data_IF_301817235489
#
_entry.id   IF_301817235489
#
_cell.length_a   1.000
_cell.length_b   1.000
_cell.length_c   1.000
_cell.angle_alpha   90.00
_cell.angle_beta   90.00
_cell.angle_gamma   90.00
#
_symmetry.space_group_name_H-M   'P 1'
#
loop_
_entity.id
_entity.type
_entity.pdbx_description
1 polymer ?
#
# COMPACT_ATOMS: atom_id res chain seq x y z
N UNK A 1 -20.83 -4.59 11.37
CA UNK A 1 -20.38 -3.44 9.98
C UNK A 1 -20.01 -4.93 8.73
N UNK A 2 -21.08 -4.83 8.11
CA UNK A 2 -20.75 -5.79 6.89
C UNK A 2 -20.02 -5.41 5.88
N UNK A 3 -18.72 -5.50 5.72
CA UNK A 3 -18.16 -5.18 4.29
C UNK A 3 -18.31 -5.91 2.87
N UNK A 4 -18.50 -5.60 1.91
CA UNK A 4 -18.60 -6.35 0.67
C UNK A 4 -17.60 -7.63 0.89
N UNK A 5 -18.54 -9.00 0.57
CA UNK A 5 -17.19 -9.85 0.59
C UNK A 5 -16.01 -10.02 -1.07
N UNK A 6 -14.94 -10.59 -0.34
CA UNK A 6 -14.50 -11.15 -1.79
C UNK A 6 -15.36 -11.57 -2.79
N UNK A 7 -14.73 -11.08 -3.82
CA UNK A 7 -15.60 -12.22 -5.14
C UNK A 7 -14.83 -13.56 -5.27
N UNK A 8 -15.35 -14.44 -5.47
CA UNK A 8 -15.18 -15.87 -5.44
C UNK A 8 -14.53 -16.44 -6.77
N UNK A 9 -13.14 -16.67 -7.13
CA UNK A 9 -12.55 -17.11 -8.13
C UNK A 9 -13.27 -17.73 -9.30
N UNK A 10 -14.22 -18.78 -8.90
CA UNK A 10 -15.40 -19.30 -9.91
C UNK A 10 -16.15 -18.72 -10.51
N UNK A 11 -16.03 -17.60 -9.80
CA UNK A 11 -17.51 -16.56 -10.95
C UNK A 11 -16.79 -15.78 -12.04
N UNK A 12 -15.06 -15.54 -11.70
CA UNK A 12 -14.70 -14.88 -12.17
C UNK A 12 -14.02 -15.61 -13.31
N UNK A 13 -13.61 -16.83 -13.13
CA UNK A 13 -13.15 -18.11 -14.23
C UNK A 13 -14.28 -18.39 -15.38
N UNK A 14 -15.45 -18.18 -14.45
CA UNK A 14 -17.08 -19.02 -15.54
C UNK A 14 -16.87 -17.25 -16.79
N UNK A 15 -16.76 -16.25 -16.00
CA UNK A 15 -16.56 -15.39 -17.25
C UNK A 15 -16.05 -15.13 -18.20
N UNK A 16 -14.82 -15.64 -17.57
CA UNK A 16 -13.91 -15.69 -18.74
C UNK A 16 -13.80 -16.62 -19.83
N UNK A 17 -14.28 -17.72 -19.38
CA UNK A 17 -14.60 -19.18 -20.53
C UNK A 17 -15.71 -18.50 -21.24
N UNK A 18 -16.83 -18.14 -20.72
CA UNK A 18 -18.12 -17.70 -21.79
C UNK A 18 -17.44 -16.35 -22.58
N UNK A 19 -16.30 -15.65 -22.17
CA UNK A 19 -15.94 -14.36 -23.16
C UNK A 19 -15.75 -15.13 -24.22
N UNK A 20 -14.35 -16.55 -24.27
CA UNK A 20 -14.12 -16.96 -24.83
C UNK A 20 -14.52 -17.48 -26.13
N UNK A 21 -16.36 -17.96 -25.62
CA UNK A 21 -16.90 -18.43 -26.95
C UNK A 21 -17.72 -17.44 -27.38
N UNK A 22 -17.64 -16.23 -27.30
CA UNK A 22 -18.27 -14.80 -27.33
C UNK A 22 -19.43 -15.08 -26.94
N UNK A 23 -19.83 -15.73 -25.75
CA UNK A 23 -21.00 -15.34 -25.25
C UNK A 23 -20.82 -14.29 -23.67
N UNK A 24 -22.00 -13.03 -23.29
CA UNK A 24 -21.71 -12.50 -22.66
C UNK A 24 -23.31 -12.70 -21.28
N UNK A 25 -22.65 -13.12 -20.65
CA UNK A 25 -23.89 -13.71 -19.19
C UNK A 25 -23.84 -12.56 -18.75
N UNK A 26 -25.30 -11.61 -19.43
CA UNK A 26 -25.41 -10.52 -18.68
C UNK A 26 -25.64 -10.59 -16.98
N UNK A 27 -26.16 -11.85 -16.29
CA UNK A 27 -26.40 -11.77 -15.29
C UNK A 27 -25.46 -12.26 -14.43
N UNK A 28 -24.41 -13.00 -14.66
CA UNK A 28 -22.91 -13.08 -14.18
C UNK A 28 -22.01 -12.07 -14.34
N UNK A 29 -22.18 -11.03 -15.31
CA UNK A 29 -21.34 -9.95 -15.39
C UNK A 29 -22.47 -9.13 -14.35
N UNK A 30 -22.76 -8.63 -14.46
CA UNK A 30 -23.77 -7.87 -13.49
C UNK A 30 -23.56 -8.15 -11.63
N UNK A 31 -23.60 -9.38 -11.45
CA UNK A 31 -23.47 -9.87 -10.33
C UNK A 31 -22.45 -10.05 -10.00
N UNK A 32 -21.05 -10.55 -10.70
CA UNK A 32 -19.70 -10.16 -10.34
C UNK A 32 -18.98 -8.83 -10.18
N UNK A 33 -19.50 -7.79 -11.14
CA UNK A 33 -19.31 -5.93 -11.24
C UNK A 33 -19.56 -5.52 -10.65
N UNK A 34 -20.81 -6.08 -9.47
CA UNK A 34 -21.39 -4.84 -8.36
C UNK A 34 -20.96 -5.94 -6.67
N UNK A 35 -20.49 -7.08 -7.01
CA UNK A 35 -20.03 -7.26 -5.97
C UNK A 35 -18.16 -6.62 -6.00
N UNK A 36 -17.71 -6.79 -6.98
CA UNK A 36 -16.17 -5.84 -7.17
C UNK A 36 -16.58 -4.19 -7.00
N UNK A 37 -17.85 -3.87 -7.41
CA UNK A 37 -18.42 -2.32 -7.05
C UNK A 37 -18.28 -2.08 -5.80
N UNK A 38 -19.05 -2.68 -4.85
CA UNK A 38 -18.87 -3.21 -3.55
C UNK A 38 -17.92 -3.24 -2.73
N UNK A 39 -17.10 -4.15 -2.94
CA UNK A 39 -15.64 -4.16 -2.81
C UNK A 39 -14.75 -2.71 -3.40
N UNK A 40 -14.91 -2.47 -3.71
CA UNK A 40 -13.97 -1.11 -4.37
C UNK A 40 -14.18 0.24 -3.45
N UNK A 41 -15.82 0.49 -3.52
CA UNK A 41 -16.24 1.57 -2.47
C UNK A 41 -15.48 1.27 -0.81
N UNK A 42 -16.24 -0.28 -0.45
CA UNK A 42 -15.15 -0.15 0.79
C UNK A 42 -13.72 0.23 1.02
N UNK A 43 -12.56 -0.44 0.12
CA UNK A 43 -11.44 0.08 0.07
C UNK A 43 -11.05 1.57 -0.20
N UNK A 44 -12.00 2.18 -0.61
CA UNK A 44 -11.85 3.87 -1.06
C UNK A 44 -12.27 3.97 0.01
N UNK A 45 -13.43 3.70 1.07
CA UNK A 45 -13.79 4.60 1.90
C UNK A 45 -12.81 4.21 3.27
N UNK A 46 -12.49 2.91 3.68
CA UNK A 46 -11.45 2.73 4.39
C UNK A 46 -10.07 3.66 3.85
N UNK A 47 -9.82 3.39 2.95
CA UNK A 47 -8.16 4.61 2.75
C UNK A 47 -8.54 6.01 2.91
N UNK A 48 -9.96 6.20 2.49
CA UNK A 48 -9.95 7.69 3.09
C UNK A 48 -9.68 8.04 4.80
N UNK A 49 -10.10 7.18 5.44
CA UNK A 49 -9.92 7.62 6.68
C UNK A 49 -8.69 7.79 7.07
N UNK A 50 -8.35 6.97 6.27
CA UNK A 50 -6.26 7.15 6.52
C UNK A 50 -5.70 8.46 6.32
N UNK A 51 -6.65 9.03 5.83
CA UNK A 51 -5.98 10.50 4.82
C UNK A 51 -6.69 11.47 5.35
N UNK A 52 -7.56 11.46 5.52
CA UNK A 52 -8.59 12.45 6.05
C UNK A 52 -9.36 12.40 7.51
N UNK A 53 -9.20 11.16 7.97
CA UNK A 53 -9.46 11.39 9.35
C UNK A 53 -11.05 10.66 9.88
N UNK A 54 -11.81 10.77 8.69
CA UNK A 54 -13.26 10.61 8.60
C UNK A 54 -13.57 9.41 8.42
N UNK A 55 -13.89 8.30 9.80
CA UNK A 55 -14.51 6.96 9.93
C UNK A 55 -15.63 6.72 9.69
N UNK A 56 -16.47 5.73 8.91
CA UNK A 56 -17.91 5.87 8.36
C UNK A 56 -18.33 5.00 9.47
N UNK A 57 -19.49 5.49 10.20
CA UNK A 57 -20.49 4.77 11.35
C UNK A 57 -20.37 3.15 10.98
N UNK A 58 -20.32 2.50 11.90
CA UNK A 58 -21.09 1.12 11.46
C UNK A 58 -22.10 0.89 10.94
N UNK A 59 -23.42 1.65 11.54
CA UNK A 59 -24.49 1.52 11.60
C UNK A 59 -24.98 2.14 10.13
N UNK A 60 -24.63 3.52 10.07
CA UNK A 60 -25.37 3.99 8.87
C UNK A 60 -24.28 4.93 7.79
N UNK A 61 -23.14 4.98 8.33
CA UNK A 61 -21.91 4.97 6.97
C UNK A 61 -21.67 6.17 7.66
N UNK A 62 -22.72 7.04 7.90
CA UNK A 62 -21.91 8.55 8.25
C UNK A 62 -20.57 8.86 8.60
N UNK A 63 -20.06 9.98 8.13
CA UNK A 63 -18.50 9.98 8.29
C UNK A 63 -18.40 10.33 9.92
N UNK A 64 -17.67 10.40 10.60
CA UNK A 64 -17.40 10.76 12.32
C UNK A 64 -16.27 11.35 11.91
N UNK A 65 -15.69 12.52 11.97
CA UNK A 65 -14.32 13.33 12.41
C UNK A 65 -13.37 12.17 13.58
N UNK A 66 -12.56 11.86 13.05
CA UNK A 66 -11.34 11.27 14.35
C UNK A 66 -10.58 12.56 14.20
N UNK A 67 -10.14 12.40 15.47
CA UNK A 67 -8.57 13.39 15.78
C UNK A 67 -7.64 12.69 15.16
N UNK A 68 -7.02 13.29 14.17
CA UNK A 68 -5.85 12.99 13.76
C UNK A 68 -4.92 13.44 14.08
N UNK A 69 -3.62 12.60 14.90
CA UNK A 69 -2.67 13.74 15.15
C UNK A 69 -1.88 14.28 14.19
N UNK A 70 -1.22 15.44 14.39
CA UNK A 70 -1.20 15.96 13.14
C UNK A 70 0.41 15.33 12.63
N UNK A 71 1.15 14.64 13.38
CA UNK A 71 1.86 14.03 13.16
C UNK A 71 1.99 13.14 12.06
N UNK A 72 1.00 12.50 11.56
CA UNK A 72 0.44 11.26 10.60
C UNK A 72 -0.10 11.82 9.33
N UNK A 73 -1.01 13.17 9.58
CA UNK A 73 -1.16 13.56 8.79
C UNK A 73 -0.17 14.15 7.60
N UNK A 74 0.90 14.78 7.84
CA UNK A 74 1.79 15.17 7.21
C UNK A 74 2.66 14.10 6.16
N UNK A 75 2.44 12.70 6.59
CA UNK A 75 3.60 11.71 5.80
C UNK A 75 2.70 10.85 5.17
N UNK A 76 2.38 10.87 3.54
CA UNK A 76 2.28 10.22 2.70
C UNK A 76 2.45 8.89 3.37
N UNK A 77 1.33 8.06 3.82
CA UNK A 77 1.83 6.70 4.55
C UNK A 77 1.90 5.75 3.69
N UNK A 78 2.66 5.91 2.39
CA UNK A 78 3.18 5.05 1.28
C UNK A 78 4.93 5.61 1.66
N UNK A 79 5.41 4.19 1.61
CA UNK A 79 7.07 5.25 1.11
C UNK A 79 6.55 5.98 -0.39
N UNK A 80 7.63 6.70 -0.01
CA UNK A 80 7.39 7.84 -1.06
C UNK A 80 8.67 7.75 -2.09
N UNK A 81 8.40 6.23 -2.91
CA UNK A 81 8.88 5.33 -3.57
C UNK A 81 7.98 6.18 -5.33
N UNK A 82 8.90 6.82 -5.00
CA UNK A 82 8.50 7.79 -6.86
C UNK A 82 8.66 6.20 -7.85
N UNK A 83 7.66 5.84 -8.69
CA UNK A 83 8.37 4.70 -9.60
C UNK A 83 8.95 5.80 -11.13
N UNK A 84 9.79 5.23 -11.71
CA UNK A 84 10.78 5.58 -12.31
C UNK A 84 10.25 5.00 -14.14
N UNK A 85 10.93 5.50 -15.06
CA UNK A 85 11.41 4.54 -16.16
C UNK A 85 12.53 4.06 -16.12
N UNK A 86 12.96 2.95 -16.41
CA UNK A 86 14.19 2.79 -16.67
C UNK A 86 14.70 3.49 -17.94
N UNK A 87 15.67 4.47 -18.24
CA UNK A 87 16.07 5.11 -19.29
C UNK A 87 16.56 4.28 -20.49
N UNK A 88 16.88 2.86 -20.04
CA UNK A 88 17.51 2.18 -20.96
C UNK A 88 16.89 1.11 -21.66
N UNK A 89 16.02 0.29 -20.55
CA UNK A 89 15.03 -0.67 -21.30
C UNK A 89 13.22 -0.40 -21.07
N UNK A 90 12.89 0.90 -20.55
CA UNK A 90 12.02 1.66 -20.51
C UNK A 90 10.69 0.83 -19.59
N UNK A 91 11.30 0.16 -18.96
CA UNK A 91 10.51 -0.40 -17.71
C UNK A 91 10.33 0.55 -16.59
N UNK A 92 9.40 0.05 -16.07
CA UNK A 92 8.54 0.80 -14.72
C UNK A 92 9.42 0.43 -13.73
N UNK A 93 9.95 0.79 -13.16
CA UNK A 93 10.86 0.40 -11.67
C UNK A 93 10.32 1.28 -10.58
N UNK A 94 10.76 0.73 -9.42
CA UNK A 94 11.24 1.50 -8.17
C UNK A 94 12.08 1.32 -7.38
N UNK A 95 12.84 2.05 -6.64
CA UNK A 95 14.10 1.87 -6.07
C UNK A 95 14.48 1.20 -5.39
N UNK A 96 13.50 0.96 -4.50
CA UNK A 96 13.31 -0.38 -3.81
C UNK A 96 13.17 -2.02 -4.80
N UNK A 97 12.86 -1.50 -5.58
CA UNK A 97 13.16 -3.18 -6.35
C UNK A 97 14.12 -3.24 -6.80
N UNK A 98 14.88 -2.70 -7.68
CA UNK A 98 16.83 -2.30 -7.94
C UNK A 98 17.50 -3.16 -6.20
N UNK A 99 17.27 -2.49 -5.46
CA UNK A 99 18.27 -3.21 -3.99
C UNK A 99 17.91 -4.14 -3.69
N UNK A 100 16.22 -4.68 -3.99
CA UNK A 100 15.58 -6.04 -3.61
C UNK A 100 16.33 -6.94 -4.38
N UNK A 101 16.13 -6.67 -5.80
CA UNK A 101 16.75 -7.51 -6.73
C UNK A 101 18.50 -7.36 -6.66
N UNK A 102 19.14 -6.91 -6.06
CA UNK A 102 21.21 -7.12 -5.31
C UNK A 102 20.74 -7.71 -4.18
N UNK A 103 19.34 -7.67 -3.39
CA UNK A 103 19.23 -8.75 -2.32
C UNK A 103 19.38 -10.20 -2.74
N UNK A 104 18.47 -10.62 -3.42
CA UNK A 104 18.19 -11.70 -4.21
C UNK A 104 18.96 -12.36 -4.86
N UNK A 105 20.07 -11.62 -5.30
CA UNK A 105 21.17 -11.96 -6.85
C UNK A 105 22.35 -10.74 -6.43
N UNK A 106 23.26 -10.79 -5.40
CA UNK A 106 24.21 -9.97 -4.69
C UNK A 106 24.65 -10.67 -6.27
N UNK A 107 25.24 -8.89 -6.48
CA UNK A 107 26.10 -8.55 -7.19
C UNK A 107 27.28 -7.31 -7.06
N UNK A 108 28.81 -7.53 -7.43
CA UNK A 108 29.89 -6.39 -7.45
C UNK A 108 29.01 -4.90 -7.94
N UNK A 109 29.77 -4.05 -7.21
CA UNK A 109 29.04 -3.09 -7.48
C UNK A 109 30.19 -2.70 -8.59
N UNK A 110 31.14 -3.22 -8.94
CA UNK A 110 32.00 -2.40 -9.86
C UNK A 110 32.29 -3.45 -11.38
N UNK A 111 32.72 -4.57 -10.96
CA UNK A 111 32.61 -6.04 -11.74
C UNK A 111 31.42 -6.16 -11.89
N UNK A 112 30.07 -6.15 -11.45
CA UNK A 112 29.07 -6.58 -11.81
C UNK A 112 28.22 -7.77 -12.00
N UNK A 113 29.44 -8.80 -11.99
CA UNK A 113 28.98 -10.09 -11.67
C UNK A 113 28.33 -10.44 -10.43
N UNK A 114 27.96 -11.65 -10.57
CA UNK A 114 27.29 -12.11 -9.35
C UNK A 114 28.37 -12.73 -8.29
N UNK A 115 28.02 -12.36 -7.07
CA UNK A 115 28.74 -12.77 -6.24
C UNK A 115 28.46 -14.05 -5.49
N UNK A 116 29.79 -14.65 -5.70
CA UNK A 116 28.75 -16.18 -4.52
C UNK A 116 29.06 -15.74 -3.25
N UNK A 117 27.70 -16.71 -2.61
CA UNK A 117 27.04 -16.91 -1.48
C UNK A 117 27.69 -17.61 -0.53
N UNK A 118 28.53 -17.16 0.29
CA UNK A 118 29.03 -18.03 1.29
C UNK A 118 28.60 -17.40 2.91
N UNK A 119 29.82 -17.75 3.82
CA UNK A 119 29.60 -16.75 5.01
C UNK A 119 30.12 -15.25 4.42
N UNK A 120 30.50 -15.15 3.52
CA UNK A 120 31.23 -13.89 3.15
C UNK A 120 30.37 -13.36 1.34
N UNK A 121 30.30 -12.53 0.81
CA UNK A 121 30.41 -11.97 -0.63
C UNK A 121 31.99 -11.91 -1.22
N UNK A 122 32.01 -13.06 -2.38
CA UNK A 122 33.08 -12.58 -3.27
C UNK A 122 32.88 -12.22 -4.70
N UNK A 123 33.86 -11.37 -5.36
CA UNK A 123 33.70 -11.02 -6.88
C UNK A 123 34.99 -12.02 -7.47
N UNK A 124 35.14 -12.39 -8.39
CA UNK A 124 36.26 -12.28 -9.39
C UNK A 124 36.98 -11.76 -9.17
N UNK A 125 36.95 -10.32 -9.25
CA UNK A 125 37.70 -9.30 -9.29
C UNK A 125 38.32 -9.06 -7.78
N UNK A 126 38.21 -10.06 -6.88
CA UNK A 126 39.20 -9.72 -6.13
C UNK A 126 38.64 -9.19 -4.65
N UNK A 127 37.24 -8.90 -4.54
CA UNK A 127 36.30 -7.66 -3.70
C UNK A 127 35.63 -8.95 -3.02
N UNK A 128 35.47 -8.75 -1.64
CA UNK A 128 34.54 -9.22 -0.97
C UNK A 128 33.88 -8.24 -0.10
N UNK A 129 32.93 -8.88 0.80
CA UNK A 129 31.82 -8.49 1.64
C UNK A 129 31.45 -8.87 2.00
N UNK A 130 30.93 -8.51 3.47
CA UNK A 130 30.12 -8.98 4.71
C UNK A 130 29.17 -8.85 4.17
N UNK A 131 27.71 -9.58 4.84
CA UNK A 131 26.11 -9.47 4.33
C UNK A 131 25.59 -8.14 4.87
N UNK A 132 26.16 -7.81 5.75
CA UNK A 132 25.75 -6.51 6.68
C UNK A 132 26.43 -5.39 5.93
N UNK A 133 27.80 -5.60 5.44
CA UNK A 133 28.18 -4.53 4.94
C UNK A 133 27.87 -4.24 3.85
N UNK A 134 27.29 -5.05 2.48
CA UNK A 134 26.34 -5.20 1.66
C UNK A 134 25.43 -4.58 1.78
N UNK A 135 24.60 -5.14 2.62
CA UNK A 135 23.36 -4.84 2.82
C UNK A 135 23.18 -3.23 3.16
N UNK A 136 24.51 -2.53 3.49
CA UNK A 136 24.54 -1.03 3.89
C UNK A 136 25.24 -0.33 2.84
N UNK A 137 25.81 -0.86 2.30
CA UNK A 137 26.15 -0.19 0.89
C UNK A 137 25.30 0.09 0.15
N UNK A 138 24.09 -0.99 -0.24
CA UNK A 138 22.82 -0.86 -1.03
C UNK A 138 22.12 0.32 -0.65
N UNK A 139 22.02 0.82 0.99
CA UNK A 139 21.11 1.93 1.31
C UNK A 139 21.59 2.95 0.95
N UNK A 140 22.97 3.30 0.72
CA UNK A 140 23.84 4.33 0.64
C UNK A 140 24.26 4.57 -0.95
N UNK A 141 23.73 3.64 -1.49
CA UNK A 141 24.31 4.19 -3.27
C UNK A 141 23.26 4.38 -3.98
N UNK A 142 23.59 5.88 -4.70
CA UNK A 142 22.81 6.61 -6.26
C UNK A 142 23.01 6.13 -7.59
N UNK A 143 23.62 5.03 -7.40
CA UNK A 143 23.16 4.47 -8.93
C UNK A 143 23.21 2.74 -8.57
N UNK A 144 22.27 1.73 -8.90
CA UNK A 144 22.19 0.42 -8.82
C UNK A 144 21.65 0.10 -10.08
N UNK A 145 22.05 -1.50 -10.47
CA UNK A 145 21.65 -1.99 -12.09
C UNK A 145 20.05 -1.99 -11.70
N UNK A 146 19.67 -1.98 -13.27
CA UNK A 146 17.98 -2.34 -13.58
C UNK A 146 18.17 -3.66 -13.34
N UNK A 147 16.94 -4.49 -12.53
CA UNK A 147 16.67 -5.74 -12.62
C UNK A 147 15.96 -6.23 -13.75
N UNK A 148 15.90 -5.79 -14.88
CA UNK A 148 15.33 -6.14 -16.16
C UNK A 148 16.82 -6.08 -17.34
N UNK A 149 17.33 -4.55 -17.18
CA UNK A 149 18.33 -4.70 -18.29
C UNK A 149 20.35 -4.73 -17.96
N UNK A 150 20.06 -4.87 -16.11
CA UNK A 150 21.42 -4.86 -15.87
C UNK A 150 21.97 -3.17 -16.00
N UNK A 151 21.43 -2.21 -16.74
CA UNK A 151 22.47 -0.73 -17.06
C UNK A 151 22.23 -0.43 -15.65
N UNK A 152 23.16 0.57 -15.22
CA UNK A 152 22.98 1.23 -14.54
C UNK A 152 21.96 2.39 -14.31
N UNK A 153 21.25 2.68 -13.39
CA UNK A 153 19.92 3.35 -13.22
C UNK A 153 19.99 4.36 -11.69
N UNK A 154 20.14 5.44 -12.12
CA UNK A 154 20.75 6.74 -10.80
C UNK A 154 18.90 6.84 -9.94
N UNK A 155 19.17 6.96 -8.68
CA UNK A 155 18.05 7.00 -8.04
C UNK A 155 17.33 8.19 -7.91
N UNK A 156 16.15 8.23 -8.30
CA UNK A 156 14.99 9.57 -8.83
C UNK A 156 15.38 10.31 -7.65
N UNK A 157 15.27 12.12 -7.91
CA UNK A 157 15.63 12.69 -6.93
C UNK A 157 14.40 12.77 -6.55
N UNK A 158 13.66 12.67 -5.02
CA UNK A 158 12.68 13.52 -4.45
C UNK A 158 12.47 14.38 -5.28
N UNK A 159 10.65 14.95 -5.58
CA UNK A 159 10.50 15.85 -6.40
C UNK A 159 10.76 16.76 -5.22
N UNK A 160 11.59 18.15 -5.67
CA UNK A 160 11.61 18.96 -5.18
C UNK A 160 10.41 19.74 -4.35
N UNK A 161 10.19 19.18 -3.58
CA UNK A 161 9.14 19.59 -2.50
C UNK A 161 8.63 21.23 -2.13
N UNK A 162 8.15 21.74 -3.18
CA UNK A 162 7.82 23.24 -2.93
C UNK A 162 7.55 23.26 -2.02
N UNK A 163 8.36 24.22 -1.05
CA UNK A 163 8.53 24.54 0.47
C UNK A 163 6.99 24.43 0.74
N UNK A 164 6.38 23.63 1.21
CA UNK A 164 5.67 22.78 2.01
C UNK A 164 6.16 23.64 3.22
N UNK A 165 4.87 24.70 3.09
CA UNK A 165 4.53 25.58 4.99
C UNK A 165 5.03 25.14 5.73
N UNK A 166 5.93 25.62 6.42
CA UNK A 166 6.53 25.21 7.86
C UNK A 166 5.09 25.20 9.11
N UNK A 167 4.50 24.12 9.07
CA UNK A 167 3.25 23.74 10.01
C UNK A 167 3.99 23.52 11.19
N UNK A 168 3.70 24.40 11.82
CA UNK A 168 3.88 24.68 13.09
C UNK A 168 4.27 22.99 13.94
N UNK A 169 4.93 22.98 14.08
CA UNK A 169 5.68 21.39 14.89
C UNK A 169 4.21 21.07 15.93
N UNK A 170 4.12 20.15 15.69
CA UNK A 170 2.74 19.99 16.44
C UNK A 170 2.95 20.07 17.77
N UNK A 171 2.21 20.67 18.70
CA UNK A 171 2.42 20.33 20.16
C UNK A 171 2.28 19.10 20.44
N UNK A 172 3.47 18.61 21.46
CA UNK A 172 3.41 17.27 22.07
C UNK A 172 2.50 16.97 23.30
N UNK A 173 2.10 16.41 23.89
CA UNK A 173 1.98 16.30 25.11
C UNK A 173 2.19 15.00 25.67
N UNK A 174 2.73 15.08 27.32
CA UNK A 174 3.38 13.57 27.95
C UNK A 174 2.01 12.84 28.11
N UNK A 175 2.73 11.25 27.87
CA UNK A 175 1.46 10.31 28.08
C UNK A 175 1.27 10.38 29.53
N UNK A 176 2.66 10.34 30.32
CA UNK A 176 1.77 10.70 31.67
C UNK A 176 1.33 11.37 32.27
N UNK A 177 1.46 12.93 32.51
CA UNK A 177 1.26 14.03 33.15
C UNK A 177 0.06 15.03 32.11
N UNK A 178 -0.03 14.89 30.53
CA UNK A 178 -0.40 15.41 30.12
C UNK A 178 0.41 17.15 29.56
N UNK A 179 1.14 17.30 30.29
CA UNK A 179 1.98 18.48 30.28
C UNK A 179 3.16 18.57 29.05
N UNK A 180 3.51 19.80 28.77
CA UNK A 180 4.21 19.87 27.52
C UNK A 180 5.31 18.91 27.01
N UNK A 181 5.37 18.82 25.95
CA UNK A 181 6.87 17.86 25.96
C UNK A 181 6.93 17.99 24.37
N UNK A 182 8.56 17.54 24.28
CA UNK A 182 9.35 18.02 22.65
C UNK A 182 10.06 16.98 22.69
N UNK A 183 10.22 17.06 20.95
CA UNK A 183 11.08 15.66 20.15
C UNK A 183 12.71 16.42 20.25
N UNK A 184 13.51 15.78 21.59
CA UNK A 184 14.56 15.90 21.61
C UNK A 184 15.62 14.54 21.44
N UNK A 185 16.24 14.58 20.31
CA UNK A 185 17.44 13.33 19.91
C UNK A 185 16.60 12.04 19.77
N UNK A 186 15.59 11.80 19.08
CA UNK A 186 15.07 10.70 19.03
C UNK A 186 14.11 10.38 19.79
N UNK A 187 13.65 10.98 20.95
CA UNK A 187 13.05 10.78 22.08
C UNK A 187 11.88 11.77 22.55
N UNK A 188 10.91 11.71 23.14
CA UNK A 188 10.02 12.56 23.40
C UNK A 188 9.98 12.89 24.89
N UNK A 189 10.09 14.00 25.47
CA UNK A 189 10.62 14.38 26.58
C UNK A 189 9.69 15.85 27.20
N UNK A 190 9.34 15.12 28.36
CA UNK A 190 8.01 16.02 28.60
C UNK A 190 8.91 17.31 29.53
N UNK A 191 8.57 18.38 29.61
CA UNK A 191 9.35 19.19 30.01
C UNK A 191 8.92 19.80 31.79
N UNK A 192 7.88 18.93 32.01
CA UNK A 192 7.09 19.24 33.29
C UNK A 192 7.22 18.10 34.15
N UNK A 193 7.26 17.04 33.65
CA UNK A 193 7.42 15.40 34.67
C UNK A 193 8.84 14.73 34.22
N UNK A 194 9.73 15.11 33.65
CA UNK A 194 11.15 14.69 33.02
C UNK A 194 10.36 13.25 32.22
N UNK A 195 9.48 12.84 31.84
CA UNK A 195 9.63 11.43 31.22
C UNK A 195 9.56 11.80 29.90
N UNK A 196 10.61 10.53 29.41
CA UNK A 196 11.28 10.47 28.38
C UNK A 196 10.97 8.79 27.80
N UNK A 197 10.36 9.16 26.52
CA UNK A 197 10.13 7.66 25.81
C UNK A 197 11.03 7.97 24.24
N UNK A 198 11.75 6.58 23.47
CA UNK A 198 12.25 6.91 22.39
C UNK A 198 10.47 7.10 21.32
N UNK A 199 10.77 8.17 20.29
CA UNK A 199 9.96 8.78 19.76
C UNK A 199 9.01 7.46 18.82
N UNK A 200 10.24 6.60 18.26
CA UNK A 200 9.37 5.41 17.79
C UNK A 200 8.49 5.07 18.29
N UNK A 201 8.33 4.57 19.88
CA UNK A 201 7.57 3.97 20.62
C UNK A 201 6.47 4.61 21.06
N UNK A 202 6.80 5.93 21.33
CA UNK A 202 5.82 6.93 21.49
C UNK A 202 4.70 7.09 20.33
N UNK A 203 5.08 6.93 18.72
CA UNK A 203 4.55 7.33 17.61
C UNK A 203 3.79 5.75 17.08
N UNK A 204 4.35 4.54 17.88
CA UNK A 204 3.46 3.48 17.85
C UNK A 204 2.25 3.33 19.15
N UNK A 205 2.54 4.32 20.13
CA UNK A 205 1.47 4.46 21.13
C UNK A 205 0.00 5.31 20.75
N UNK A 206 0.45 6.33 20.23
CA UNK A 206 -0.60 7.06 19.32
C UNK A 206 -1.28 6.14 17.97
N UNK A 207 -0.82 5.48 17.49
CA UNK A 207 -1.69 4.62 16.70
C UNK A 207 -2.57 3.70 17.11
N UNK A 208 -2.19 2.69 18.50
CA UNK A 208 -2.72 2.38 19.62
C UNK A 208 -3.90 2.80 19.96
N UNK A 209 -4.03 4.20 20.43
CA UNK A 209 -4.92 4.89 21.18
C UNK A 209 -6.28 4.41 20.51
N UNK A 210 -7.13 3.73 21.75
CA UNK A 210 -8.13 3.09 21.07
C UNK A 210 -9.69 4.43 21.80
N UNK A 211 -9.53 5.48 20.63
CA UNK A 211 -10.36 6.36 21.13
C UNK A 211 -12.11 6.06 20.65
N UNK A 212 -13.06 6.08 21.69
CA UNK A 212 -14.62 6.51 21.57
C UNK A 212 -14.81 7.16 20.52
N UNK A 213 -15.39 7.31 19.73
CA UNK A 213 -16.20 7.38 18.23
C UNK A 213 -17.49 7.62 18.92
N UNK A 214 -18.34 9.10 18.49
CA UNK A 214 -19.83 8.72 18.50
C UNK A 214 -20.33 9.35 17.17
N UNK A 215 -21.23 8.42 16.94
CA UNK A 215 -21.75 9.17 15.08
C UNK A 215 -23.15 10.26 15.44
N UNK A 216 -22.91 11.26 15.28
CA UNK A 216 -23.46 12.63 15.07
C UNK A 216 -25.24 12.29 14.67
N UNK A 217 -25.73 11.15 13.69
CA UNK A 217 -26.68 10.96 12.87
C UNK A 217 -27.14 9.99 13.12
N UNK A 218 -26.65 8.68 14.18
CA UNK A 218 -27.35 7.73 14.53
C UNK A 218 -27.00 6.86 16.07
N UNK A 219 -26.37 8.29 16.91
CA UNK A 219 -26.56 8.28 18.10
C UNK A 219 -25.09 7.19 18.50
N UNK A 220 -24.63 5.95 17.38
CA UNK A 220 -23.97 4.81 17.96
C UNK A 220 -22.61 4.92 18.21
N UNK A 221 -22.08 4.47 19.20
CA UNK A 221 -20.70 5.05 19.81
C UNK A 221 -20.38 3.52 19.46
N UNK A 222 -18.87 3.92 18.92
CA UNK A 222 -17.84 2.65 18.31
C UNK A 222 -16.15 2.81 18.75
N UNK A 223 -15.41 1.83 19.42
CA UNK A 223 -14.12 2.09 19.39
C UNK A 223 -13.30 2.20 18.29
N UNK A 224 -12.28 2.98 17.69
CA UNK A 224 -11.60 2.63 17.26
C UNK A 224 -10.64 2.00 16.89
N UNK A 225 -10.46 1.04 17.65
CA UNK A 225 -9.11 -0.43 17.46
C UNK A 225 -10.50 -1.62 16.96
N UNK A 226 -11.65 -1.31 17.66
CA UNK A 226 -12.76 -2.49 17.00
C UNK A 226 -12.80 -2.11 15.45
N UNK A 227 -12.91 -0.74 15.15
CA UNK A 227 -13.31 -0.53 13.78
C UNK A 227 -11.97 -0.67 12.49
N UNK A 228 -10.87 -0.30 13.15
CA UNK A 228 -9.84 -0.89 12.33
C UNK A 228 -9.34 -1.83 12.20
N UNK A 229 -9.46 -3.33 13.34
CA UNK A 229 -9.32 -4.75 13.21
C UNK A 229 -10.62 -4.92 12.20
N UNK A 230 -11.59 -4.79 12.02
CA UNK A 230 -12.75 -4.82 11.12
C UNK A 230 -12.18 -4.36 9.38
N UNK A 231 -11.68 -3.65 9.26
CA UNK A 231 -11.23 -3.31 7.70
C UNK A 231 -9.72 -3.79 7.60
N UNK A 232 -8.83 -4.34 8.30
CA UNK A 232 -7.61 -5.16 8.24
C UNK A 232 -7.55 -6.00 6.37
N UNK A 233 -9.10 -6.67 6.12
CA UNK A 233 -8.91 -6.97 4.47
C UNK A 233 -9.27 -6.08 3.81
N UNK A 234 -9.15 -4.94 4.01
CA UNK A 234 -9.53 -3.58 3.22
C UNK A 234 -8.42 -2.81 2.69
N UNK A 235 -7.62 -2.54 3.25
CA UNK A 235 -6.69 -2.00 3.69
C UNK A 235 -5.31 -2.03 2.81
N UNK A 236 -5.22 -0.98 1.93
CA UNK A 236 -4.44 -0.72 0.73
C UNK A 236 -3.82 0.44 1.28
N UNK A 237 -2.12 0.52 0.32
CA UNK A 237 -1.58 1.61 0.42
C UNK A 237 -2.12 2.45 -1.00
N UNK A 238 -2.97 2.04 -1.89
CA UNK A 238 -3.11 2.15 -3.11
C UNK A 238 -4.05 1.67 -3.51
N UNK A 239 -5.21 2.83 -3.13
CA UNK A 239 -6.70 2.67 -3.40
C UNK A 239 -7.34 3.09 -4.55
N UNK A 240 -6.31 3.82 -5.56
CA UNK A 240 -6.56 3.96 -6.81
C UNK A 240 -7.14 3.12 -8.08
N UNK A 241 -6.76 2.26 -8.26
CA UNK A 241 -7.61 1.05 -8.57
C UNK A 241 -8.85 0.93 -8.36
N UNK A 242 -9.39 0.77 -7.06
CA UNK A 242 -10.74 0.61 -6.55
C UNK A 242 -11.28 2.13 -6.87
N UNK A 243 -10.85 3.09 -7.03
CA UNK A 243 -11.89 3.85 -7.57
C UNK A 243 -11.66 4.58 -8.52
N UNK A 244 -10.86 4.14 -9.47
CA UNK A 244 -11.37 3.72 -11.46
C UNK A 244 -12.18 3.09 -11.67
N UNK A 245 -12.16 1.70 -11.01
CA UNK A 245 -13.28 0.95 -11.01
C UNK A 245 -14.98 1.27 -10.74
N UNK A 246 -14.78 1.81 -9.06
CA UNK A 246 -16.54 2.84 -8.87
C UNK A 246 -17.01 3.68 -9.93
N UNK A 247 -16.08 4.74 -10.57
CA UNK A 247 -16.06 5.82 -11.28
C UNK A 247 -16.54 5.38 -12.79
N UNK A 248 -15.80 4.00 -13.01
CA UNK A 248 -16.13 3.72 -14.41
C UNK A 248 -17.02 2.81 -14.90
N UNK A 249 -17.69 1.74 -13.72
CA UNK A 249 -18.36 0.70 -13.46
C UNK A 249 -19.74 1.67 -13.60
N UNK A 250 -20.24 2.36 -13.48
CA UNK A 250 -21.77 2.98 -13.02
C UNK A 250 -21.72 4.09 -15.36
N UNK A 251 -20.60 3.55 -16.14
CA UNK A 251 -20.79 4.26 -17.00
C UNK A 251 -21.20 3.39 -17.99
N UNK A 252 -20.93 2.01 -17.41
CA UNK A 252 -20.75 0.69 -18.58
C UNK A 252 -22.19 0.26 -18.68
N UNK A 253 -22.61 0.31 -19.74
CA UNK A 253 -24.28 -0.14 -20.38
C UNK A 253 -24.26 -1.19 -20.75
N UNK A 254 -23.36 -1.74 -21.63
CA UNK A 254 -22.96 -2.85 -22.25
C UNK A 254 -22.89 -4.39 -22.09
N UNK A 255 -22.89 -5.50 -21.81
CA UNK A 255 -22.10 -6.49 -21.35
C UNK A 255 -20.61 -6.68 -21.92
N UNK A 256 -20.21 -5.70 -23.27
CA UNK A 256 -18.87 -5.96 -23.28
C UNK A 256 -18.27 -4.57 -22.86
N UNK A 257 -18.86 -3.78 -22.47
CA UNK A 257 -18.24 -2.72 -21.50
C UNK A 257 -18.01 -3.26 -19.97
N UNK A 258 -18.94 -3.95 -19.77
CA UNK A 258 -18.65 -4.41 -18.01
C UNK A 258 -17.71 -4.92 -18.08
N UNK A 259 -17.37 -6.06 -19.33
CA UNK A 259 -16.74 -7.24 -19.08
C UNK A 259 -14.97 -6.59 -19.18
N UNK A 260 -15.14 -5.76 -20.48
CA UNK A 260 -13.62 -4.90 -20.42
C UNK A 260 -13.34 -4.32 -19.34
N UNK A 261 -14.28 -3.23 -18.62
CA UNK A 261 -14.15 -2.97 -17.13
C UNK A 261 -13.69 -3.84 -15.94
N UNK A 262 -14.27 -5.26 -16.01
CA UNK A 262 -13.79 -6.02 -15.24
C UNK A 262 -12.56 -6.86 -15.19
N UNK A 263 -12.17 -6.96 -16.69
CA UNK A 263 -11.32 -6.87 -16.75
C UNK A 263 -9.43 -6.35 -16.79
N UNK A 264 -10.34 -4.73 -17.11
CA UNK A 264 -9.01 -3.65 -16.85
C UNK A 264 -8.69 -3.82 -15.30
N UNK A 265 -9.68 -4.44 -14.13
CA UNK A 265 -9.63 -3.84 -13.11
C UNK A 265 -8.34 -5.76 -12.53
N UNK A 266 -8.68 -6.59 -13.17
CA UNK A 266 -7.86 -7.61 -13.17
C UNK A 266 -6.45 -7.57 -13.60
N UNK A 267 -6.68 -6.92 -14.53
CA UNK A 267 -5.00 -6.85 -15.15
C UNK A 267 -3.83 -6.21 -14.29
N UNK A 268 -4.97 -4.62 -13.36
CA UNK A 268 -4.19 -3.69 -12.88
C UNK A 268 -3.75 -4.42 -11.58
N UNK A 269 -4.94 -5.61 -11.16
CA UNK A 269 -4.10 -6.26 -9.84
C UNK A 269 -3.81 -6.91 -10.19
N UNK A 270 -3.10 -8.02 -11.45
CA UNK A 270 -1.75 -8.96 -12.00
C UNK A 270 -0.53 -7.63 -11.46
N UNK A 271 -0.79 -6.86 -12.46
CA UNK A 271 0.94 -5.97 -12.64
C UNK A 271 0.56 -5.51 -11.17
N UNK A 272 0.28 -5.55 -10.76
CA UNK A 272 0.22 -4.79 -8.99
C UNK A 272 0.38 -5.15 -7.34
N UNK A 273 1.07 -6.51 -7.82
CA UNK A 273 1.40 -7.24 -6.63
C UNK A 273 0.71 -7.75 -5.64
N UNK A 274 0.60 -7.33 -4.06
CA UNK A 274 -0.18 -8.26 -3.47
C UNK A 274 -1.21 -7.74 -3.13
N UNK A 275 -2.50 -6.57 -4.03
CA UNK A 275 -3.43 -6.27 -4.04
C UNK A 275 -4.96 -7.29 -4.25
N UNK A 276 -4.28 -8.16 -5.44
CA UNK A 276 -5.77 -9.18 -5.56
C UNK A 276 -6.19 -9.90 -4.39
N UNK A 277 -5.73 -10.14 -3.29
CA UNK A 277 -6.01 -10.52 -2.21
C UNK A 277 -7.14 -9.83 -1.56
N UNK A 278 -7.35 -8.57 -1.56
CA UNK A 278 -8.13 -7.79 -1.06
C UNK A 278 -9.68 -7.61 -1.51
N UNK A 279 -9.21 -8.34 -3.19
CA UNK A 279 -10.53 -8.70 -3.83
C UNK A 279 -11.21 -9.91 -4.20
N UNK A 280 -10.63 -10.92 -4.18
CA UNK A 280 -10.84 -12.38 -4.92
C UNK A 280 -10.32 -13.50 -3.53
N UNK A 281 -11.63 -13.96 -3.38
CA UNK A 281 -11.47 -14.94 -2.03
C UNK A 281 -10.92 -16.67 -2.59
N UNK A 282 -9.27 -16.20 -2.06
CA UNK A 282 -8.40 -17.19 -2.37
C UNK A 282 -7.04 -17.06 -1.74
N UNK A 283 -6.54 -18.11 -1.16
CA UNK A 283 -5.13 -17.76 -1.03
C UNK A 283 -4.12 -17.46 -2.16
N UNK A 284 -3.09 -16.36 -1.71
CA UNK A 284 -1.94 -15.43 -2.66
C UNK A 284 -1.74 -16.03 -4.22
N UNK A 285 -1.08 -17.58 -3.57
CA UNK A 285 -0.43 -18.68 -4.70
C UNK A 285 -1.89 -19.27 -6.13
N UNK A 286 -3.10 -18.81 -5.46
CA UNK A 286 -4.16 -19.42 -6.44
C UNK A 286 -4.43 -18.47 -7.03
N UNK A 287 -4.65 -17.21 -6.40
CA UNK A 287 -5.03 -16.09 -6.77
C UNK A 287 -4.07 -15.42 -8.42
N UNK A 288 -2.80 -15.69 -7.90
CA UNK A 288 -1.78 -15.44 -9.16
C UNK A 288 -1.53 -16.27 -9.87
N UNK A 289 -1.70 -17.39 -9.87
CA UNK A 289 -2.21 -19.05 -11.10
C UNK A 289 -2.96 -18.35 -11.96
N UNK A 290 -4.12 -18.45 -11.22
CA UNK A 290 -5.95 -17.70 -11.56
C UNK A 290 -5.44 -16.86 -12.67
N UNK A 291 -4.72 -15.65 -12.49
CA UNK A 291 -4.54 -14.33 -12.92
C UNK A 291 -3.71 -14.61 -14.23
N UNK A 292 -2.45 -15.35 -14.14
CA UNK A 292 -1.98 -16.01 -15.14
C UNK A 292 -2.18 -17.10 -15.81
N UNK A 293 -3.55 -17.55 -15.88
CA UNK A 293 -3.90 -18.50 -16.78
C UNK A 293 -4.94 -17.91 -17.49
N UNK A 294 -5.44 -16.14 -16.98
CA UNK A 294 -6.73 -15.70 -17.81
C UNK A 294 -5.89 -14.75 -18.47
N UNK A 295 -4.49 -14.49 -18.45
CA UNK A 295 -3.77 -13.41 -19.29
C UNK A 295 -2.93 -14.41 -20.27
N UNK A 296 -3.21 -15.43 -20.23
CA UNK A 296 -2.63 -16.43 -21.33
C UNK A 296 -3.50 -16.70 -22.41
#
# INVERSE_FOLDING_TARGET
MNWAPRVKPIKIRRLYRYARLGIYDDTLLHDVGWELYARCLDIAAVADVYRGGRVPCPKCSTKVARRIDPLFSSGEGGTHEHWFRCPHCTERLLWRDCRQALRNVPRCFDCRAVLHKEVMFRCACGKTWSPEAYKQSLRTRVLLPCPHCFDLVRRPEPPVQTVRHRQRSPELHCPKCQGFALHQHGNIECTVCGYKRRWRDYRKSLKKKDEKLECPNCQYTFRWQAWRKSTRSLRTGNPRPAREFVKKWLRCRTPQQRMIQIDALLQTLHGRGPLAPLFIDSGVHKIRQMLDDLAS
#
